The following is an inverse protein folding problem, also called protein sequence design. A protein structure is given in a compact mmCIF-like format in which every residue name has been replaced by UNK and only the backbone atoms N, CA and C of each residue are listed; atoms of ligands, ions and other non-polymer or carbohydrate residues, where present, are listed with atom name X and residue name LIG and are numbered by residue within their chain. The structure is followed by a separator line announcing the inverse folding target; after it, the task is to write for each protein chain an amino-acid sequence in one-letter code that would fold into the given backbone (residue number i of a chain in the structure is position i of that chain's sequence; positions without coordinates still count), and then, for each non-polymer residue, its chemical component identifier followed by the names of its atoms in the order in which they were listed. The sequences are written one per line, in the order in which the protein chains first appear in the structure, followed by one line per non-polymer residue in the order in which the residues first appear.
data_IF_300167154595
#
_entry.id   IF_300167154595
#
_cell.length_a   1.000
_cell.length_b   1.000
_cell.length_c   1.000
_cell.angle_alpha   90.00
_cell.angle_beta   90.00
_cell.angle_gamma   90.00
#
_symmetry.space_group_name_H-M   'P 1'
#
loop_
_entity.id
_entity.type
_entity.pdbx_description
1 polymer ?
#
# COMPACT_ATOMS: atom_id res chain seq x y z
N UNK A 1 7.11 16.81 10.38
CA UNK A 1 6.62 15.66 11.08
C UNK A 1 7.30 14.27 9.92
N UNK A 2 7.16 13.59 11.05
CA UNK A 2 7.29 12.19 10.52
C UNK A 2 5.98 11.37 10.61
N UNK A 3 5.56 10.78 9.75
CA UNK A 3 4.26 9.84 9.56
C UNK A 3 4.40 8.32 9.68
N UNK A 4 4.40 7.45 10.68
CA UNK A 4 4.95 6.09 10.27
C UNK A 4 3.50 5.11 9.69
N UNK A 5 3.68 4.32 9.11
CA UNK A 5 2.89 3.68 8.36
C UNK A 5 1.96 3.14 9.83
N UNK A 6 0.43 3.38 10.16
CA UNK A 6 -0.10 2.25 11.06
C UNK A 6 -0.30 0.95 10.38
N UNK A 7 -0.60 1.25 9.22
CA UNK A 7 -1.03 -0.42 8.02
C UNK A 7 -0.79 -0.19 7.24
N UNK A 8 0.32 -0.64 7.37
CA UNK A 8 1.33 -0.98 5.99
C UNK A 8 0.50 -2.00 4.80
N UNK A 9 0.38 -2.44 3.81
CA UNK A 9 -0.89 -3.25 2.84
C UNK A 9 0.35 -3.03 1.41
N UNK A 10 0.43 -3.92 0.90
CA UNK A 10 0.49 -4.95 -0.66
C UNK A 10 0.34 -4.90 -0.93
N UNK A 11 0.59 -4.01 -2.19
CA UNK A 11 -0.79 -3.83 -3.32
C UNK A 11 -0.60 -4.73 -4.25
N UNK A 12 -0.95 -4.72 -5.63
CA UNK A 12 -0.45 -5.57 -6.49
C UNK A 12 0.75 -4.94 -7.28
N UNK A 13 1.18 -4.17 -7.07
CA UNK A 13 2.26 -4.05 -8.01
C UNK A 13 3.82 -3.89 -7.12
N UNK A 14 3.37 -4.71 -5.97
CA UNK A 14 4.53 -5.30 -5.09
C UNK A 14 5.10 -3.93 -3.86
N UNK A 15 4.75 -3.30 -4.03
CA UNK A 15 4.74 -1.79 -3.41
C UNK A 15 4.14 -1.80 -2.07
N UNK A 16 4.73 -0.67 -1.09
CA UNK A 16 3.82 -0.99 0.43
C UNK A 16 3.75 0.73 0.54
N UNK A 17 2.26 0.45 0.94
CA UNK A 17 1.34 1.68 1.19
C UNK A 17 0.78 1.76 2.57
N UNK A 18 0.14 3.13 2.93
CA UNK A 18 -0.70 3.17 3.97
C UNK A 18 -1.78 2.71 3.32
N UNK A 19 -2.46 1.91 4.29
CA UNK A 19 -3.93 1.17 3.88
C UNK A 19 -5.26 2.35 3.83
N UNK A 20 -5.32 3.47 4.28
CA UNK A 20 -6.02 4.31 3.90
C UNK A 20 -5.67 5.31 2.62
N UNK A 21 -4.86 5.34 2.19
CA UNK A 21 -4.21 5.97 1.36
C UNK A 21 -4.39 5.30 -0.16
N UNK A 22 -3.58 4.05 0.03
CA UNK A 22 -3.82 2.94 -1.05
C UNK A 22 -5.54 2.96 -1.43
N UNK A 23 -6.54 2.91 -0.08
CA UNK A 23 -7.72 2.64 -0.67
C UNK A 23 -8.66 3.51 -1.15
N UNK A 24 -8.08 4.66 -0.31
CA UNK A 24 -8.36 6.12 -1.26
C UNK A 24 -8.57 5.92 -2.57
N UNK A 25 -6.74 6.13 -3.03
CA UNK A 25 -6.49 6.20 -4.45
C UNK A 25 -7.31 5.19 -5.32
N UNK A 26 -7.19 3.65 -5.32
CA UNK A 26 -8.37 2.64 -5.74
C UNK A 26 -9.62 2.89 -6.08
N UNK A 27 -10.29 3.95 -5.34
CA UNK A 27 -11.21 4.27 -5.05
C UNK A 27 -11.63 5.16 -6.21
N UNK A 28 -10.96 5.52 -6.95
CA UNK A 28 -10.98 6.23 -8.97
C UNK A 28 -9.88 5.71 -9.73
N UNK A 29 -9.28 4.87 -9.00
CA UNK A 29 -7.90 4.77 -9.86
C UNK A 29 -7.72 3.18 -9.79
N UNK A 30 -7.43 2.50 -11.16
CA UNK A 30 -7.09 0.82 -10.67
C UNK A 30 -5.49 0.74 -11.13
N UNK A 31 -4.71 2.29 -11.19
CA UNK A 31 -3.63 2.33 -11.82
C UNK A 31 -2.53 1.74 -10.76
N UNK A 32 -1.21 1.78 -10.36
CA UNK A 32 -0.23 1.93 -9.38
C UNK A 32 0.05 3.58 -9.33
N UNK A 33 0.10 4.00 -7.87
CA UNK A 33 0.50 5.43 -7.77
C UNK A 33 1.71 5.96 -7.95
N UNK A 34 2.81 4.65 -8.43
CA UNK A 34 4.24 4.31 -8.01
C UNK A 34 4.35 4.44 -9.83
N UNK A 35 4.17 2.94 -10.62
CA UNK A 35 4.39 3.28 -11.68
C UNK A 35 3.62 3.63 -12.43
N UNK A 36 2.11 4.09 -12.12
CA UNK A 36 0.93 4.21 -13.36
C UNK A 36 0.21 3.15 -14.14
N UNK A 37 0.79 1.72 -14.10
CA UNK A 37 0.67 0.88 -15.05
C UNK A 37 -0.61 -0.01 -14.22
N UNK A 38 -1.31 -0.44 -15.26
CA UNK A 38 -2.79 -0.86 -14.90
C UNK A 38 -2.68 -1.98 -13.28
N UNK A 39 -3.33 -2.11 -12.54
CA UNK A 39 -3.04 -3.10 -11.29
C UNK A 39 -3.88 -4.26 -12.12
N UNK A 40 -3.35 -5.97 -11.85
CA UNK A 40 -3.57 -6.89 -11.94
C UNK A 40 -5.18 -7.28 -10.86
N UNK A 41 -4.99 -6.49 -9.68
CA UNK A 41 -6.11 -6.56 -8.87
C UNK A 41 -6.29 -5.21 -7.51
N UNK A 42 -7.02 -5.36 -7.31
CA UNK A 42 -7.34 -4.00 -5.98
C UNK A 42 -6.97 -4.77 -4.61
N UNK A 43 -5.96 -5.90 -4.82
CA UNK A 43 -6.53 -6.69 -3.02
C UNK A 43 -5.36 -6.19 -2.58
N UNK A 44 -5.10 -5.80 -1.39
CA UNK A 44 -4.18 -5.53 -0.25
C UNK A 44 -3.81 -5.97 0.41
N UNK A 45 -2.30 -7.20 0.66
CA UNK A 45 -2.32 -7.66 1.54
C UNK A 45 -0.98 -7.59 3.14
N UNK A 46 -1.62 -7.58 4.52
CA UNK A 46 -0.91 -6.81 5.24
C UNK A 46 0.31 -7.02 5.25
N UNK A 47 1.32 -6.16 5.27
CA UNK A 47 2.99 -6.33 5.05
C UNK A 47 3.32 -6.61 6.86
N UNK A 48 3.29 -7.75 7.42
CA UNK A 48 3.64 -7.93 8.53
C UNK A 48 5.18 -7.67 8.95
N UNK A 49 5.73 -8.22 7.88
CA UNK A 49 7.44 -7.90 7.68
C UNK A 49 7.72 -6.64 7.88
N UNK A 50 6.82 -5.50 7.26
CA UNK A 50 7.41 -3.77 7.37
C UNK A 50 7.06 -3.67 8.51
N UNK A 51 5.83 -4.47 8.78
CA UNK A 51 5.48 -3.88 10.88
C UNK A 51 6.55 -4.42 11.44
N UNK A 52 7.02 -5.88 11.40
CA UNK A 52 7.99 -6.01 12.36
C UNK A 52 8.96 -5.27 12.85
N UNK A 53 9.53 -5.17 11.57
CA UNK A 53 10.64 -3.99 11.47
C UNK A 53 10.65 -2.86 12.03
N UNK A 54 9.25 -1.87 12.07
CA UNK A 54 9.07 -1.07 12.62
C UNK A 54 9.70 -0.68 13.81
N UNK A 55 8.85 -2.51 14.67
CA UNK A 55 8.60 -2.38 15.70
C UNK A 55 9.88 -2.54 16.24
N UNK A 56 10.93 -2.99 15.96
CA UNK A 56 11.79 -3.19 16.00
C UNK A 56 12.92 -1.82 16.56
#
# INVERSE_FOLDING_TARGET
LQEMMREPVVAADGYTYERAAIQNWLGHSDTSPVTSEQLTHKLLLPNKLARDIIQD
#
